data_IF_934756863208
#
_entry.id   IF_934756863208
#
_cell.length_a   1.000
_cell.length_b   1.000
_cell.length_c   1.000
_cell.angle_alpha   90.00
_cell.angle_beta   90.00
_cell.angle_gamma   90.00
#
_symmetry.space_group_name_H-M   'P 1'
#
loop_
_entity.id
_entity.type
_entity.pdbx_description
1 polymer ?
#
# COMPACT_ATOMS: atom_id res chain seq x y z
N UNK A 1 -1.51 -11.77 -44.81
CA UNK A 1 -3.02 -12.42 -43.95
C UNK A 1 -3.02 -10.50 -43.60
N UNK A 2 -4.04 -10.33 -43.05
CA UNK A 2 -5.22 -9.10 -42.40
C UNK A 2 -4.67 -9.55 -40.64
N UNK A 3 -4.11 -8.08 -40.06
CA UNK A 3 -3.88 -8.49 -38.84
C UNK A 3 -5.00 -9.32 -37.70
N UNK A 4 -5.22 -9.94 -36.87
CA UNK A 4 -6.24 -10.22 -36.48
C UNK A 4 -5.61 -9.78 -34.40
N UNK A 5 -5.68 -8.98 -34.19
CA UNK A 5 -4.96 -7.83 -33.38
C UNK A 5 -5.47 -6.74 -33.51
N UNK A 6 -5.93 -5.87 -32.70
CA UNK A 6 -6.03 -4.85 -32.82
C UNK A 6 -5.76 -3.76 -31.30
N UNK A 7 -5.51 -2.58 -31.35
CA UNK A 7 -4.91 -2.07 -29.62
C UNK A 7 -5.50 -0.78 -29.76
N UNK A 8 -6.59 -0.48 -28.31
CA UNK A 8 -7.34 0.69 -28.61
C UNK A 8 -6.53 1.40 -27.20
N UNK A 9 -6.09 2.54 -27.67
CA UNK A 9 -4.99 3.76 -27.07
C UNK A 9 -5.89 4.81 -26.71
N UNK A 10 -6.80 4.99 -27.37
CA UNK A 10 -7.76 6.51 -26.67
C UNK A 10 -9.10 6.40 -25.94
N UNK A 11 -9.08 7.60 -25.44
CA UNK A 11 -10.54 7.45 -24.93
C UNK A 11 -11.08 5.92 -23.83
N UNK A 12 -9.90 5.76 -23.52
CA UNK A 12 -10.18 4.62 -22.17
C UNK A 12 -9.82 5.24 -20.78
N UNK A 13 -10.77 4.73 -20.01
CA UNK A 13 -10.55 5.63 -18.49
C UNK A 13 -9.58 4.52 -18.13
N UNK A 14 -8.74 4.31 -17.24
CA UNK A 14 -7.63 3.53 -16.28
C UNK A 14 -8.83 2.92 -15.06
N UNK A 15 -8.93 1.39 -14.89
CA UNK A 15 -9.87 1.18 -14.20
C UNK A 15 -11.46 1.36 -13.79
N UNK A 16 -11.74 1.64 -15.37
CA UNK A 16 -13.63 0.93 -16.11
C UNK A 16 -13.43 -0.79 -16.30
N UNK A 17 -14.31 -0.83 -16.70
CA UNK A 17 -14.96 -1.55 -17.13
C UNK A 17 -15.54 -1.83 -18.94
N UNK A 18 -14.92 -2.30 -19.44
CA UNK A 18 -15.70 -2.24 -20.73
C UNK A 18 -15.66 -3.60 -21.58
N UNK A 19 -16.89 -3.48 -22.60
CA UNK A 19 -17.65 -4.68 -22.79
C UNK A 19 -17.20 -4.44 -24.24
N UNK A 20 -16.48 -5.41 -24.84
CA UNK A 20 -15.42 -5.91 -26.05
C UNK A 20 -16.30 -6.79 -26.86
N UNK A 21 -16.72 -6.25 -28.02
CA UNK A 21 -17.62 -7.23 -29.09
C UNK A 21 -17.14 -7.79 -30.44
N UNK A 22 -16.65 -8.48 -30.94
CA UNK A 22 -15.74 -8.91 -31.93
C UNK A 22 -17.31 -9.83 -32.81
N UNK A 23 -16.77 -9.39 -34.19
CA UNK A 23 -17.67 -9.78 -35.26
C UNK A 23 -16.59 -10.13 -36.91
N UNK A 24 -16.98 -11.10 -37.27
CA UNK A 24 -16.47 -11.15 -38.59
C UNK A 24 -17.27 -11.32 -39.81
N UNK A 25 -16.73 -10.42 -40.73
CA UNK A 25 -17.44 -9.75 -41.83
C UNK A 25 -16.87 -10.69 -43.31
N UNK A 26 -17.94 -10.96 -43.78
CA UNK A 26 -17.95 -11.93 -45.54
C UNK A 26 -18.88 -10.93 -45.76
N UNK A 27 -18.78 -10.15 -47.33
CA UNK A 27 -19.01 -9.36 -48.08
C UNK A 27 -20.19 -8.56 -47.15
N UNK A 28 -21.24 -8.36 -47.55
CA UNK A 28 -22.38 -7.98 -46.88
C UNK A 28 -23.17 -8.47 -45.34
N UNK A 29 -22.61 -9.64 -44.98
CA UNK A 29 -22.67 -10.68 -44.06
C UNK A 29 -21.55 -10.44 -42.70
N UNK A 30 -22.75 -10.77 -41.06
CA UNK A 30 -21.75 -10.74 -40.32
C UNK A 30 -21.82 -11.72 -39.76
N UNK A 31 -20.75 -12.51 -38.81
CA UNK A 31 -21.48 -13.56 -37.91
C UNK A 31 -22.27 -12.87 -36.85
N UNK A 32 -22.66 -14.14 -36.21
CA UNK A 32 -22.97 -13.58 -34.53
C UNK A 32 -21.62 -12.92 -33.83
N UNK A 33 -21.87 -11.99 -32.97
CA UNK A 33 -21.15 -11.21 -32.49
C UNK A 33 -20.55 -12.64 -31.16
N UNK A 34 -19.65 -12.32 -30.66
CA UNK A 34 -18.61 -13.07 -29.58
C UNK A 34 -19.02 -11.76 -28.39
N UNK A 35 -18.97 -11.70 -27.58
CA UNK A 35 -18.56 -10.68 -26.12
C UNK A 35 -17.71 -11.05 -25.41
N UNK A 36 -16.75 -10.08 -24.40
CA UNK A 36 -16.21 -10.32 -23.48
C UNK A 36 -15.96 -9.15 -22.49
N UNK A 37 -15.88 -9.33 -21.00
CA UNK A 37 -15.73 -7.86 -20.66
C UNK A 37 -14.48 -7.61 -20.20
N UNK A 38 -13.69 -6.74 -19.68
CA UNK A 38 -12.52 -6.45 -19.45
C UNK A 38 -12.27 -5.39 -18.47
N UNK A 39 -11.72 -5.26 -17.63
CA UNK A 39 -11.56 -4.11 -17.01
C UNK A 39 -9.80 -3.75 -17.05
N UNK A 40 -9.88 -2.81 -17.15
CA UNK A 40 -8.25 -1.88 -17.20
C UNK A 40 -7.65 -1.50 -16.24
N UNK A 41 -6.52 -1.70 -16.00
CA UNK A 41 -5.61 -1.35 -14.45
C UNK A 41 -6.17 -0.20 -14.34
N UNK A 42 -6.57 0.00 -12.59
CA UNK A 42 -6.43 1.27 -12.35
C UNK A 42 -5.14 2.20 -12.51
N UNK A 43 -5.16 3.76 -12.57
CA UNK A 43 -3.84 4.17 -11.94
C UNK A 43 -3.40 4.39 -10.02
N UNK A 44 -2.24 4.45 -10.09
CA UNK A 44 -1.84 4.31 -8.76
C UNK A 44 -2.27 5.64 -7.99
N UNK A 45 -2.26 5.56 -6.52
CA UNK A 45 -2.57 6.50 -5.75
C UNK A 45 -1.88 7.70 -5.54
N UNK A 46 -2.46 8.88 -5.51
CA UNK A 46 -1.70 10.47 -5.32
C UNK A 46 -1.64 10.82 -3.89
N UNK A 47 -0.27 11.64 -3.42
CA UNK A 47 -0.03 11.90 -2.02
C UNK A 47 0.11 11.44 -0.82
N UNK A 48 0.67 10.10 -1.46
CA UNK A 48 0.95 8.88 -0.47
C UNK A 48 1.76 9.63 0.54
N UNK A 49 1.17 9.49 1.92
CA UNK A 49 1.92 10.17 2.74
C UNK A 49 1.97 9.40 4.38
N UNK A 50 2.81 9.78 5.27
CA UNK A 50 2.80 9.02 6.91
C UNK A 50 2.30 9.91 7.66
N UNK A 51 1.46 10.00 8.82
CA UNK A 51 1.51 11.05 10.02
C UNK A 51 1.62 10.24 11.07
N UNK A 52 2.70 10.66 11.92
CA UNK A 52 2.95 9.75 13.36
C UNK A 52 2.26 10.53 14.65
N UNK A 53 1.73 9.60 15.06
CA UNK A 53 0.57 10.31 16.35
C UNK A 53 1.50 10.00 17.63
N UNK A 54 2.10 11.24 18.05
CA UNK A 54 3.05 11.40 19.42
C UNK A 54 2.54 11.18 20.39
N UNK A 55 1.18 11.13 20.72
CA UNK A 55 0.43 10.56 21.81
C UNK A 55 -0.05 9.27 21.86
N UNK A 56 -0.72 8.74 21.10
CA UNK A 56 -0.53 7.07 20.31
C UNK A 56 0.61 6.33 20.44
N UNK A 57 1.46 6.64 19.42
CA UNK A 57 2.75 6.22 18.86
C UNK A 57 1.93 5.35 17.47
N UNK A 58 0.70 5.85 16.82
CA UNK A 58 0.22 4.90 15.65
C UNK A 58 1.02 6.04 14.60
N UNK A 59 0.71 5.15 13.41
CA UNK A 59 1.43 5.72 12.34
C UNK A 59 -0.14 5.91 11.25
N UNK A 60 -0.73 6.97 10.85
CA UNK A 60 -1.37 6.86 10.13
C UNK A 60 -0.71 7.42 8.60
N UNK A 61 -1.51 6.28 7.61
CA UNK A 61 -1.05 6.28 5.93
C UNK A 61 -2.44 6.88 5.49
N UNK A 62 -2.26 7.70 4.46
CA UNK A 62 -3.23 8.61 3.68
C UNK A 62 -3.15 8.95 2.03
N UNK A 63 -3.78 8.77 1.67
CA UNK A 63 -3.66 9.21 0.06
C UNK A 63 -4.47 9.87 -0.73
N UNK A 64 -4.42 9.99 -1.80
CA UNK A 64 -5.95 10.58 -2.70
C UNK A 64 -5.65 9.85 -4.10
N UNK A 65 -7.59 9.25 -3.70
CA UNK A 65 -7.69 8.18 -5.22
C UNK A 65 -7.03 9.24 -6.48
N UNK A 66 -6.54 8.56 -7.62
CA UNK A 66 -6.16 9.52 -8.78
C UNK A 66 -7.60 9.50 -9.66
N UNK A 67 -7.65 10.84 -9.98
CA UNK A 67 -8.84 11.64 -10.23
C UNK A 67 -9.39 11.08 -11.84
N UNK A 68 -8.22 10.38 -12.51
CA UNK A 68 -8.40 10.29 -13.64
C UNK A 68 -9.01 8.61 -13.86
N UNK A 69 -8.72 8.00 -12.51
CA UNK A 69 -9.38 6.34 -12.88
C UNK A 69 -10.23 5.81 -11.88
N UNK A 70 -11.15 4.83 -11.98
CA UNK A 70 -11.61 4.28 -11.58
C UNK A 70 -11.30 3.78 -10.16
N UNK A 71 -11.77 3.53 -9.29
CA UNK A 71 -11.23 2.60 -8.01
C UNK A 71 -12.13 2.24 -7.44
N UNK A 72 -12.25 1.03 -6.95
CA UNK A 72 -13.22 1.12 -5.87
C UNK A 72 -12.94 0.69 -4.05
N UNK A 73 -11.61 0.26 -4.12
CA UNK A 73 -10.50 0.27 -2.91
C UNK A 73 -9.24 0.13 -3.24
N UNK A 74 -8.74 -0.17 -1.82
CA UNK A 74 -7.00 -0.03 -1.83
C UNK A 74 -6.19 -1.42 -1.24
N UNK A 75 -5.63 -1.92 -1.71
CA UNK A 75 -4.41 -2.82 -0.82
C UNK A 75 -3.50 -1.99 -0.25
N UNK A 76 -3.54 -2.12 1.40
CA UNK A 76 -2.17 -1.43 1.91
C UNK A 76 -1.23 -2.33 2.14
N UNK A 77 -0.12 -2.71 2.02
CA UNK A 77 0.77 -3.52 2.21
C UNK A 77 1.86 -2.82 2.83
N UNK A 78 2.58 -3.36 4.37
CA UNK A 78 4.01 -2.71 5.13
C UNK A 78 4.61 -4.64 5.43
N UNK A 79 5.75 -3.92 5.23
CA UNK A 79 6.93 -4.99 5.47
C UNK A 79 8.51 -4.24 6.17
N UNK A 80 9.16 -4.71 7.09
CA UNK A 80 9.68 -4.49 8.19
C UNK A 80 11.26 -4.72 6.74
N UNK A 81 11.81 -3.71 6.72
CA UNK A 81 12.86 -3.20 6.07
C UNK A 81 14.07 -4.29 6.55
N UNK A 82 15.50 -4.98 5.40
CA UNK A 82 16.03 -5.18 5.88
C UNK A 82 16.19 -7.15 6.90
N UNK A 83 14.65 -7.37 6.74
CA UNK A 83 14.12 -8.71 7.22
C UNK A 83 13.45 -9.13 6.37
N UNK A 84 13.74 -10.65 5.83
CA UNK A 84 13.12 -11.31 5.06
C UNK A 84 11.82 -12.12 5.63
N UNK A 85 11.77 -12.89 6.89
CA UNK A 85 10.38 -12.67 7.78
C UNK A 85 10.36 -11.96 8.92
N UNK A 86 10.42 -11.01 8.36
CA UNK A 86 10.02 -9.59 9.43
C UNK A 86 8.51 -9.44 9.30
N UNK A 87 8.18 -8.81 10.51
CA UNK A 87 6.72 -7.50 10.43
C UNK A 87 6.44 -7.74 9.02
N UNK A 88 5.26 -8.47 8.62
CA UNK A 88 4.40 -7.84 7.31
C UNK A 88 3.11 -8.12 7.33
N UNK A 89 2.27 -7.02 6.78
CA UNK A 89 0.62 -7.82 6.86
C UNK A 89 0.70 -6.87 5.51
N UNK A 90 -0.72 -7.64 5.26
CA UNK A 90 -1.33 -6.94 3.87
C UNK A 90 -2.80 -6.42 4.31
N UNK A 91 -3.47 -5.41 4.38
CA UNK A 91 -4.85 -4.60 4.54
C UNK A 91 -5.87 -4.28 3.70
N UNK A 92 -6.88 -4.89 3.28
CA UNK A 92 -7.83 -4.67 1.75
C UNK A 92 -8.73 -2.91 2.81
N UNK A 93 -8.63 -2.21 1.94
CA UNK A 93 -9.73 -0.92 2.38
C UNK A 93 -10.55 -0.25 1.41
N UNK A 94 -11.54 0.11 1.70
CA UNK A 94 -12.17 1.21 0.45
C UNK A 94 -11.85 2.83 1.38
N UNK A 95 -11.22 2.90 2.44
CA UNK A 95 -10.94 4.36 2.94
C UNK A 95 -9.54 5.11 2.07
N UNK A 96 -9.33 6.02 1.86
CA UNK A 96 -8.37 6.79 1.72
C UNK A 96 -7.11 7.04 2.77
N UNK A 97 -7.68 6.61 3.84
CA UNK A 97 -6.78 6.44 4.85
C UNK A 97 -6.75 4.86 5.78
N UNK A 98 -5.71 4.67 6.26
CA UNK A 98 -5.78 3.84 7.23
C UNK A 98 -4.77 4.25 8.59
N UNK A 99 -5.14 3.68 9.95
CA UNK A 99 -3.58 3.42 10.34
C UNK A 99 -3.15 2.03 10.89
N UNK A 100 -1.97 2.06 11.34
CA UNK A 100 -1.32 0.96 11.20
C UNK A 100 -1.01 1.03 12.98
N UNK A 101 -1.61 0.09 13.80
CA UNK A 101 -1.77 -0.04 15.37
C UNK A 101 -0.48 -1.17 15.79
N UNK A 102 0.17 -2.05 14.77
CA UNK A 102 0.88 -3.25 15.15
C UNK A 102 1.97 -3.11 14.87
N UNK A 103 2.73 -1.75 14.64
CA UNK A 103 3.90 -2.26 13.99
C UNK A 103 5.36 -1.89 15.38
N UNK A 104 6.32 -3.11 15.09
CA UNK A 104 7.30 -2.97 16.08
C UNK A 104 8.13 -2.02 16.23
N UNK A 105 8.14 -1.61 17.31
CA UNK A 105 8.84 0.05 17.90
C UNK A 105 10.39 -0.53 17.62
N UNK A 106 10.82 1.17 16.81
CA UNK A 106 12.46 1.02 16.46
C UNK A 106 12.34 0.63 14.89
N UNK A 107 11.67 0.52 14.12
CA UNK A 107 11.97 -0.48 12.66
C UNK A 107 11.43 0.59 11.91
N UNK A 108 12.45 0.12 10.85
CA UNK A 108 11.75 0.71 9.68
C UNK A 108 10.77 -0.64 8.58
N UNK A 109 9.70 0.57 8.11
CA UNK A 109 8.96 -0.34 7.35
C UNK A 109 8.75 0.42 5.98
N UNK A 110 8.65 -0.71 4.99
CA UNK A 110 8.25 -0.41 3.21
C UNK A 110 6.72 -0.30 3.51
N UNK A 111 5.66 0.62 3.39
CA UNK A 111 4.68 0.89 3.07
C UNK A 111 4.23 0.69 1.74
N UNK A 112 3.56 0.19 1.06
CA UNK A 112 2.71 0.05 -0.12
C UNK A 112 1.12 0.14 0.13
N UNK A 113 0.87 0.84 -1.51
CA UNK A 113 -0.31 1.13 -1.42
C UNK A 113 -0.95 1.21 -2.84
N UNK A 114 -1.50 0.23 -3.65
CA UNK A 114 -2.15 -0.34 -4.56
C UNK A 114 -3.73 0.42 -4.52
N UNK A 115 -4.44 0.87 -5.95
CA UNK A 115 -5.59 0.68 -6.03
C UNK A 115 -6.61 -0.27 -6.81
N UNK A 116 -7.61 -0.35 -6.17
CA UNK A 116 -8.34 -2.12 -6.58
C UNK A 116 -9.59 -1.79 -7.54
N UNK A 117 -9.42 -1.73 -8.67
CA UNK A 117 -10.70 -2.38 -9.61
C UNK A 117 -11.11 -3.40 -10.19
N UNK A 118 -12.54 -4.31 -10.13
CA UNK A 118 -12.42 -5.68 -9.29
C UNK A 118 -11.17 -6.33 -9.13
N UNK A 119 -10.92 -6.73 -10.45
CA UNK A 119 -9.91 -7.85 -9.92
C UNK A 119 -8.47 -7.80 -10.41
N UNK A 120 -8.50 -6.11 -10.73
CA UNK A 120 -7.11 -5.46 -11.08
C UNK A 120 -6.64 -4.41 -9.93
N UNK A 121 -5.15 -4.37 -10.51
CA UNK A 121 -4.69 -3.86 -9.19
C UNK A 121 -3.75 -2.34 -10.31
N UNK A 122 -3.81 -1.55 -9.53
CA UNK A 122 -2.81 -0.49 -9.85
C UNK A 122 -1.28 -0.90 -9.94
N UNK A 123 0.00 0.29 -10.20
CA UNK A 123 0.88 0.08 -9.46
C UNK A 123 0.94 0.40 -8.31
N UNK A 124 1.78 0.05 -7.71
CA UNK A 124 2.55 0.07 -6.23
C UNK A 124 2.80 1.99 -6.25
N UNK A 125 2.18 2.37 -5.06
CA UNK A 125 2.88 3.85 -4.43
C UNK A 125 3.35 3.19 -2.87
N UNK A 126 4.75 3.45 -3.42
CA UNK A 126 5.67 3.43 -1.61
C UNK A 126 6.01 4.58 -1.06
N UNK A 127 5.95 4.29 0.44
CA UNK A 127 6.60 5.14 1.16
C UNK A 127 7.93 4.35 2.12
N UNK A 128 8.54 4.84 2.90
CA UNK A 128 9.28 4.88 4.50
C UNK A 128 9.07 5.24 5.26
N UNK A 129 8.10 4.45 6.81
CA UNK A 129 8.05 4.99 7.76
C UNK A 129 9.00 4.54 8.71
N UNK A 130 9.02 5.37 9.59
CA UNK A 130 10.35 4.60 10.94
C UNK A 130 8.99 4.69 12.03
N UNK A 131 9.79 3.60 12.58
CA UNK A 131 8.59 3.23 14.79
C UNK A 131 9.98 3.73 15.70
N UNK A 132 8.87 4.57 16.63
CA UNK A 132 10.32 4.99 17.68
C UNK A 132 10.47 3.67 18.48
N UNK A 133 11.66 3.81 18.95
CA UNK A 133 12.11 2.78 20.05
C UNK A 133 11.38 2.71 21.24
N UNK A 134 11.26 2.14 22.02
CA UNK A 134 10.72 1.71 22.75
C UNK A 134 11.89 3.09 23.79
N UNK A 135 10.85 3.42 24.97
CA UNK A 135 12.12 3.95 26.02
C UNK A 135 12.80 2.91 26.72
N UNK A 136 14.36 2.98 27.30
CA UNK A 136 14.78 2.46 27.93
C UNK A 136 14.10 1.43 29.89
N UNK A 137 14.63 0.84 30.15
CA UNK A 137 13.78 0.20 31.47
C UNK A 137 15.33 0.32 32.40
N UNK A 138 15.20 1.57 33.17
CA UNK A 138 15.88 1.63 34.38
C UNK A 138 15.97 0.09 35.36
N UNK A 139 17.06 0.07 35.50
CA UNK A 139 17.36 -1.31 36.37
C UNK A 139 17.92 -0.76 38.22
N UNK A 140 18.56 -0.02 37.99
CA UNK A 140 19.15 0.54 39.33
C UNK A 140 19.31 1.89 39.08
N UNK A 141 18.64 2.40 40.22
CA UNK A 141 18.80 4.21 40.69
C UNK A 141 19.42 4.10 41.94
N UNK A 142 21.14 4.66 42.34
CA UNK A 142 21.06 4.14 43.33
C UNK A 142 21.67 5.82 43.66
N UNK A 143 21.10 6.65 45.40
CA UNK A 143 21.89 7.67 45.36
C UNK A 143 23.32 7.40 46.39
N UNK A 144 24.39 8.46 45.45
CA UNK A 144 25.76 8.15 45.82
C UNK A 144 26.08 9.50 46.98
N UNK A 145 27.32 9.79 47.53
CA UNK A 145 27.52 11.22 48.43
C UNK A 145 27.82 11.53 47.15
N UNK A 146 27.36 12.79 47.28
CA UNK A 146 27.25 13.64 45.87
C UNK A 146 26.69 13.50 44.95
N UNK A 147 25.96 12.63 44.66
CA UNK A 147 25.22 12.08 42.75
C UNK A 147 24.59 10.98 43.26
N UNK A 148 24.48 10.14 41.96
CA UNK A 148 23.74 8.94 41.67
C UNK A 148 24.28 7.99 40.70
N UNK A 149 23.99 7.03 40.78
CA UNK A 149 24.51 6.05 39.88
C UNK A 149 22.92 5.41 39.36
N UNK A 150 23.37 5.13 37.68
CA UNK A 150 22.12 4.70 37.00
C UNK A 150 22.38 3.37 36.09
N UNK A 151 21.56 2.55 36.19
CA UNK A 151 21.92 1.33 34.76
C UNK A 151 20.42 1.31 34.10
N UNK A 152 20.25 0.54 33.13
CA UNK A 152 19.40 0.57 31.94
C UNK A 152 19.27 -0.28 31.18
N UNK A 153 18.61 -1.01 30.63
CA UNK A 153 18.77 -1.73 29.44
C UNK A 153 17.46 -1.61 28.34
N UNK A 154 17.69 -1.88 27.14
CA UNK A 154 16.51 -1.80 25.94
C UNK A 154 15.28 -2.77 26.29
N UNK A 155 14.40 -2.60 25.54
CA UNK A 155 13.07 -3.58 25.49
C UNK A 155 13.67 -4.38 24.58
N UNK A 156 13.32 -5.96 24.81
CA UNK A 156 13.12 -6.86 23.74
C UNK A 156 12.79 -6.86 22.38
N UNK A 157 11.79 -6.02 22.14
CA UNK A 157 10.92 -6.09 20.77
C UNK A 157 11.65 -4.73 20.42
N UNK A 158 12.61 -3.75 21.02
CA UNK A 158 12.68 -2.83 20.08
C UNK A 158 14.13 -3.23 19.80
N UNK A 159 14.44 -2.90 18.21
CA UNK A 159 15.50 -2.58 17.66
C UNK A 159 16.18 -1.07 18.44
N UNK A 160 17.26 -1.38 18.76
CA UNK A 160 18.26 0.25 19.14
C UNK A 160 19.89 -0.06 18.98
N UNK A 161 20.17 0.35 18.42
CA UNK A 161 21.65 0.44 17.78
C UNK A 161 22.23 1.48 18.29
#
# INVERSE_FOLDING_TARGET
>A
EEPTFWEFKDNLEPGKTYSVIVKTVSGKVTSWPVTADVTLKPLGVENLVSEYDESSGAISISWTPNPTSTQESYLVSYHEVESTIGDSNTIPTNKSKITLEALLPGRNYSVTVEAVSKDQLSVENMIYVATKPSAPIIEDLKPIIDGLNISWKSDVNSKQD
#
